data_IF_054242514164
#
_entry.id   IF_054242514164
#
_cell.length_a   1.000
_cell.length_b   1.000
_cell.length_c   1.000
_cell.angle_alpha   90.00
_cell.angle_beta   90.00
_cell.angle_gamma   90.00
#
_symmetry.space_group_name_H-M   'P 1'
#
loop_
_entity.id
_entity.type
_entity.pdbx_description
1 polymer ?
#
# COMPACT_ATOMS: atom_id res chain seq x y z
N UNK A 1 -9.00 -2.02 -19.90
CA UNK A 1 -8.14 -3.96 -19.68
C UNK A 1 -7.77 -4.36 -20.91
N UNK A 2 -6.75 -4.91 -20.52
CA UNK A 2 -6.14 -6.12 -21.88
C UNK A 2 -5.97 -7.41 -21.04
N UNK A 3 -6.48 -8.30 -22.76
CA UNK A 3 -6.73 -9.87 -22.23
C UNK A 3 -5.74 -10.27 -23.68
N UNK A 4 -4.21 -9.56 -23.20
CA UNK A 4 -2.86 -10.09 -24.37
C UNK A 4 -3.14 -8.84 -25.63
N UNK A 5 -1.31 -8.51 -25.20
CA UNK A 5 -1.18 -7.48 -25.97
C UNK A 5 0.09 -7.04 -25.21
N UNK A 6 0.12 -5.20 -25.58
CA UNK A 6 1.04 -4.38 -25.19
C UNK A 6 0.28 -3.00 -24.80
N UNK A 7 0.43 -2.11 -24.24
CA UNK A 7 -0.50 -0.73 -23.72
C UNK A 7 0.93 -0.01 -23.31
N UNK A 8 1.31 0.94 -23.48
CA UNK A 8 1.99 2.09 -23.51
C UNK A 8 1.33 3.45 -23.30
N UNK A 9 1.32 3.64 -22.03
CA UNK A 9 0.63 4.97 -21.77
C UNK A 9 1.76 6.13 -21.43
N UNK A 10 1.49 7.07 -21.91
CA UNK A 10 1.98 8.30 -21.27
C UNK A 10 0.84 9.83 -20.64
N UNK A 11 1.01 10.42 -19.42
CA UNK A 11 0.41 11.22 -19.09
C UNK A 11 -0.54 11.39 -19.21
N UNK A 12 -1.22 10.14 -18.51
CA UNK A 12 -2.52 9.60 -18.20
C UNK A 12 -3.60 10.26 -17.42
N UNK A 13 -4.96 10.46 -17.27
CA UNK A 13 -5.59 10.28 -16.97
C UNK A 13 -6.78 8.95 -16.94
N UNK A 14 -6.87 8.49 -15.70
CA UNK A 14 -8.08 7.32 -15.58
C UNK A 14 -8.93 7.74 -14.60
N UNK A 15 -10.31 8.10 -15.43
CA UNK A 15 -11.39 8.06 -13.76
C UNK A 15 -12.49 6.58 -14.02
N UNK A 16 -12.47 6.13 -12.65
CA UNK A 16 -13.56 4.96 -12.77
C UNK A 16 -14.79 5.23 -11.80
N UNK A 17 -15.61 5.09 -12.10
CA UNK A 17 -16.71 5.09 -11.52
C UNK A 17 -17.37 3.69 -10.54
N UNK A 18 -18.23 4.10 -9.60
CA UNK A 18 -18.23 3.00 -9.01
C UNK A 18 -18.45 1.36 -9.34
N UNK A 19 -18.05 0.39 -8.16
CA UNK A 19 -17.91 -0.96 -9.40
C UNK A 19 -17.21 -1.27 -10.15
N UNK A 20 -16.40 -0.02 -11.18
CA UNK A 20 -15.19 -0.33 -12.11
C UNK A 20 -13.93 -0.67 -11.82
N UNK A 21 -12.77 -0.56 -12.45
CA UNK A 21 -11.49 -1.08 -12.52
C UNK A 21 -10.62 0.25 -13.23
N UNK A 22 -9.34 0.32 -12.92
CA UNK A 22 -8.31 1.78 -13.57
C UNK A 22 -8.13 0.65 -14.40
N UNK A 23 -6.83 0.46 -14.10
CA UNK A 23 -5.85 -0.35 -15.16
C UNK A 23 -6.30 -1.83 -14.82
N UNK A 24 -6.37 -2.66 -15.87
CA UNK A 24 -6.46 -4.16 -15.72
C UNK A 24 -6.18 -4.68 -16.73
N UNK A 25 -5.14 -5.66 -16.05
CA UNK A 25 -3.92 -6.37 -17.05
C UNK A 25 -4.28 -8.44 -16.90
N UNK A 26 -4.56 -8.66 -17.98
CA UNK A 26 -4.85 -10.32 -17.52
C UNK A 26 -4.36 -11.04 -18.82
N UNK A 27 -4.48 -12.22 -19.16
CA UNK A 27 -4.09 -13.72 -19.84
C UNK A 27 -2.75 -13.02 -20.80
N UNK A 28 -1.22 -12.56 -19.31
CA UNK A 28 -0.11 -12.11 -20.43
C UNK A 28 0.23 -10.82 -20.96
N UNK A 29 -0.54 -9.84 -20.15
CA UNK A 29 -0.87 -8.52 -20.64
C UNK A 29 0.24 -7.91 -19.80
N UNK A 30 1.07 -6.97 -21.04
CA UNK A 30 1.91 -5.70 -20.61
C UNK A 30 1.27 -4.67 -20.54
N UNK A 31 1.05 -3.76 -19.50
CA UNK A 31 0.53 -2.23 -19.63
C UNK A 31 2.33 -1.40 -18.55
N UNK A 32 2.71 -0.49 -19.80
CA UNK A 32 3.85 0.21 -19.12
C UNK A 32 3.35 1.97 -18.95
N UNK A 33 3.59 2.19 -17.77
CA UNK A 33 2.81 3.80 -17.94
C UNK A 33 3.86 4.73 -17.26
N UNK A 34 3.83 6.12 -18.04
CA UNK A 34 5.30 7.11 -17.64
C UNK A 34 4.35 8.27 -17.66
N UNK A 35 5.49 9.26 -16.77
CA UNK A 35 5.01 10.61 -15.87
C UNK A 35 4.05 10.83 -15.26
N UNK A 36 3.24 11.54 -15.82
CA UNK A 36 2.16 11.88 -14.85
C UNK A 36 1.16 10.95 -14.93
N UNK A 37 1.05 10.30 -13.81
CA UNK A 37 -0.37 9.04 -14.11
C UNK A 37 -1.55 9.68 -12.63
N UNK A 38 -2.55 10.36 -13.21
CA UNK A 38 -4.06 10.00 -12.38
C UNK A 38 -4.89 9.43 -12.43
N UNK A 39 -4.85 8.40 -11.65
CA UNK A 39 -6.27 7.50 -11.37
C UNK A 39 -7.08 7.95 -10.30
N UNK A 40 -8.23 8.14 -10.58
CA UNK A 40 -9.40 8.82 -9.61
C UNK A 40 -10.42 7.92 -9.98
N UNK A 41 -10.80 6.83 -8.91
CA UNK A 41 -11.87 5.96 -8.76
C UNK A 41 -12.80 6.50 -8.01
N UNK A 42 -14.12 5.85 -8.21
CA UNK A 42 -14.99 6.59 -7.11
C UNK A 42 -14.46 6.46 -5.39
N UNK A 43 -14.11 5.48 -4.60
CA UNK A 43 -13.44 5.29 -3.82
C UNK A 43 -12.34 5.09 -3.42
N UNK A 44 -11.71 5.11 -2.35
CA UNK A 44 -10.25 4.71 -2.48
C UNK A 44 -10.29 3.17 -2.34
N UNK A 45 -10.87 2.29 -1.53
CA UNK A 45 -11.32 0.48 -1.89
C UNK A 45 -11.72 0.41 -3.14
N UNK A 46 -11.81 0.92 -3.71
CA UNK A 46 -12.12 0.80 -5.24
C UNK A 46 -10.97 0.13 -6.24
N UNK A 47 -10.98 -1.07 -6.94
CA UNK A 47 -9.36 -1.38 -7.82
C UNK A 47 -8.72 -0.21 -8.89
N UNK A 48 -7.92 0.61 -8.28
CA UNK A 48 -7.03 1.73 -9.26
C UNK A 48 -6.50 0.52 -10.07
N UNK A 49 -5.46 -0.26 -10.02
CA UNK A 49 -4.30 -1.05 -10.64
C UNK A 49 -4.82 -3.08 -10.22
N UNK A 50 -5.18 -3.71 -10.90
CA UNK A 50 -5.00 -4.89 -10.38
C UNK A 50 -4.21 -5.94 -11.79
N UNK A 51 -3.79 -6.89 -11.89
CA UNK A 51 -3.05 -8.01 -12.84
C UNK A 51 -4.30 -9.11 -12.27
N UNK A 52 -4.75 -10.10 -13.35
CA UNK A 52 -5.39 -11.59 -13.10
C UNK A 52 -4.91 -12.42 -13.22
N UNK A 53 -4.38 -13.57 -12.26
CA UNK A 53 -3.84 -15.13 -12.89
C UNK A 53 -4.86 -15.67 -14.02
N UNK A 54 -4.78 -16.09 -15.02
CA UNK A 54 -5.28 -16.96 -15.91
C UNK A 54 -5.05 -18.07 -16.27
N UNK A 55 -5.28 -19.35 -15.89
CA UNK A 55 -4.45 -20.56 -16.48
C UNK A 55 -4.07 -20.68 -17.26
N UNK A 56 -3.15 -21.60 -17.65
CA UNK A 56 -2.49 -21.73 -19.24
C UNK A 56 -1.73 -20.25 -19.85
N UNK A 57 -1.89 -18.79 -19.08
CA UNK A 57 -1.37 -17.91 -19.70
C UNK A 57 -0.02 -16.96 -18.70
N UNK A 58 0.92 -16.64 -19.38
CA UNK A 58 2.29 -16.02 -18.35
C UNK A 58 1.17 -15.03 -17.36
N UNK A 59 2.57 -14.55 -16.32
CA UNK A 59 1.83 -13.70 -15.86
C UNK A 59 1.78 -12.24 -16.64
N UNK A 60 0.71 -11.20 -16.11
CA UNK A 60 0.51 -10.15 -16.41
C UNK A 60 1.47 -9.48 -15.84
N UNK A 61 1.74 -8.16 -16.53
CA UNK A 61 2.82 -7.28 -15.93
C UNK A 61 2.19 -5.63 -16.14
N UNK A 62 2.14 -4.62 -14.97
CA UNK A 62 1.68 -3.26 -15.27
C UNK A 62 2.95 -2.71 -14.28
N UNK A 63 3.73 -1.55 -15.23
CA UNK A 63 4.78 -0.77 -14.51
C UNK A 63 3.95 0.80 -15.00
N UNK A 64 4.16 1.62 -13.66
CA UNK A 64 4.03 2.86 -13.92
C UNK A 64 5.36 3.71 -12.86
N UNK A 65 5.70 4.79 -13.68
CA UNK A 65 6.75 5.10 -13.45
C UNK A 65 6.70 7.06 -13.50
N UNK A 66 6.81 7.35 -12.60
CA UNK A 66 6.80 9.21 -12.82
C UNK A 66 5.61 9.42 -11.53
N UNK A 67 5.36 10.69 -11.41
CA UNK A 67 4.52 11.26 -10.62
C UNK A 67 3.17 10.85 -10.34
N UNK A 68 2.61 10.04 -9.26
CA UNK A 68 1.33 9.54 -9.48
C UNK A 68 0.26 10.24 -8.41
N UNK A 69 -0.99 10.40 -9.00
CA UNK A 69 -1.88 10.63 -8.09
C UNK A 69 -2.91 9.66 -8.15
N UNK A 70 -3.31 8.84 -7.49
CA UNK A 70 -3.98 7.60 -7.35
C UNK A 70 -4.80 7.08 -5.94
N UNK A 71 -6.07 7.23 -6.26
CA UNK A 71 -7.27 7.55 -5.48
C UNK A 71 -8.13 5.69 -5.68
N UNK A 72 -7.54 4.75 -5.06
CA UNK A 72 -8.28 3.36 -5.38
C UNK A 72 -7.22 2.45 -5.08
N UNK A 73 -7.05 1.04 -4.36
CA UNK A 73 -6.24 0.20 -4.32
C UNK A 73 -5.60 -0.41 -5.69
N UNK A 74 -4.73 -1.14 -4.93
CA UNK A 74 -3.77 -1.76 -5.65
C UNK A 74 -3.16 -3.00 -5.56
N UNK A 75 -4.20 -4.28 -6.64
CA UNK A 75 -3.30 -5.42 -6.19
C UNK A 75 -3.43 -6.52 -7.13
N UNK A 76 -1.83 -6.92 -6.61
CA UNK A 76 -1.52 -8.33 -7.28
C UNK A 76 -1.76 -9.63 -7.62
N UNK A 77 -2.78 -9.37 -8.40
CA UNK A 77 -3.20 -11.21 -8.39
C UNK A 77 -2.66 -12.20 -9.46
N UNK A 78 -1.87 -12.58 -8.85
CA UNK A 78 -0.75 -13.76 -9.86
C UNK A 78 -0.39 -12.88 -11.22
N UNK A 79 -0.03 -11.49 -11.00
CA UNK A 79 0.80 -10.93 -11.91
C UNK A 79 1.41 -10.02 -10.99
N UNK A 80 2.79 -9.30 -11.92
CA UNK A 80 3.22 -8.39 -11.13
C UNK A 80 2.98 -7.06 -11.50
N UNK A 81 3.25 -6.15 -10.31
CA UNK A 81 2.86 -4.97 -10.16
C UNK A 81 4.27 -3.85 -9.48
N UNK A 82 4.51 -3.11 -10.25
CA UNK A 82 5.65 -2.15 -10.07
C UNK A 82 5.63 -0.89 -9.84
N UNK A 83 5.55 0.08 -8.69
CA UNK A 83 4.93 1.38 -8.96
C UNK A 83 6.43 2.24 -8.77
N UNK A 84 7.03 3.71 -9.83
CA UNK A 84 8.09 3.98 -9.16
C UNK A 84 7.68 5.21 -9.04
N UNK A 85 7.33 5.38 -7.63
CA UNK A 85 6.29 6.79 -7.53
C UNK A 85 7.23 7.64 -7.45
N UNK A 86 7.66 9.00 -7.95
CA UNK A 86 8.58 9.97 -7.98
C UNK A 86 7.81 11.51 -7.10
N UNK A 87 9.05 12.33 -6.30
CA UNK A 87 8.36 13.05 -5.52
C UNK A 87 7.02 14.33 -6.15
N UNK A 88 6.33 14.06 -4.71
CA UNK A 88 4.77 14.79 -4.81
C UNK A 88 4.31 13.85 -5.20
N UNK A 89 3.98 12.56 -5.36
CA UNK A 89 2.59 11.37 -5.43
C UNK A 89 2.35 11.41 -4.37
N UNK A 90 0.82 11.02 -4.32
CA UNK A 90 -0.02 10.63 -3.59
C UNK A 90 -0.51 8.92 -4.02
N UNK A 91 -0.38 7.98 -3.07
CA UNK A 91 -1.36 6.64 -2.99
C UNK A 91 -2.32 7.12 -1.96
N UNK A 92 -3.49 6.96 -2.06
CA UNK A 92 -4.58 7.04 -1.51
C UNK A 92 -5.86 5.60 -1.26
N UNK A 93 -4.98 4.41 -0.93
CA UNK A 93 -6.43 3.09 -0.88
C UNK A 93 -5.15 1.88 -0.17
N UNK A 94 -5.51 0.68 -0.32
CA UNK A 94 -5.23 -0.26 0.04
C UNK A 94 -3.95 -1.09 -1.08
N UNK A 95 -3.33 -2.27 -0.32
CA UNK A 95 -2.29 -3.13 -1.50
C UNK A 95 -2.75 -4.46 -1.04
N UNK A 96 -2.72 -5.00 -2.59
CA UNK A 96 -2.74 -6.95 -2.39
C UNK A 96 -1.89 -7.11 -2.73
N UNK A 97 -0.75 -8.16 -2.38
CA UNK A 97 -0.45 -9.36 -3.14
C UNK A 97 -0.63 -10.78 -2.84
N UNK A 98 -0.81 -11.59 -3.95
CA UNK A 98 -1.13 -12.77 -3.29
C UNK A 98 -0.06 -14.09 -3.65
N UNK A 99 0.86 -13.37 -4.58
CA UNK A 99 2.11 -14.17 -4.34
C UNK A 99 1.91 -15.48 -5.41
N UNK A 100 0.77 -15.39 -6.20
CA UNK A 100 0.30 -16.60 -6.93
C UNK A 100 1.53 -16.37 -8.24
N UNK A 101 1.37 -17.39 -8.71
CA UNK A 101 2.17 -17.63 -9.86
C UNK A 101 3.47 -17.15 -10.21
N UNK A 102 4.31 -16.63 -9.23
CA UNK A 102 5.45 -15.59 -9.23
C UNK A 102 4.85 -13.56 -9.33
N UNK A 103 3.76 -13.84 -8.71
CA UNK A 103 3.17 -12.87 -9.00
C UNK A 103 3.91 -11.44 -7.97
N UNK A 104 4.09 -10.15 -7.71
CA UNK A 104 4.56 -9.50 -6.82
C UNK A 104 3.93 -8.23 -6.66
N UNK A 105 3.78 -7.72 -5.89
CA UNK A 105 3.61 -5.84 -5.62
C UNK A 105 4.90 -5.15 -5.11
N UNK A 106 5.43 -4.92 -6.04
CA UNK A 106 6.99 -3.85 -5.85
C UNK A 106 6.71 -2.29 -5.85
N UNK A 107 7.17 -1.68 -4.74
CA UNK A 107 6.72 0.15 -4.36
C UNK A 107 7.72 0.52 -4.45
N UNK A 108 8.30 1.59 -4.83
CA UNK A 108 9.57 2.54 -4.91
C UNK A 108 8.21 4.34 -4.53
N UNK A 109 9.12 4.58 -3.94
CA UNK A 109 8.30 6.05 -3.24
C UNK A 109 9.56 7.07 -2.75
N UNK A 110 9.93 8.25 -3.78
CA UNK A 110 10.52 9.53 -3.40
C UNK A 110 9.67 10.52 -3.12
N UNK A 111 10.04 11.10 -1.89
CA UNK A 111 9.16 12.29 -1.33
C UNK A 111 7.78 12.67 -2.25
N UNK A 112 6.98 11.14 -1.48
CA UNK A 112 5.58 10.60 -1.89
C UNK A 112 4.75 10.34 -0.31
N UNK A 113 3.47 10.54 -0.35
CA UNK A 113 2.52 9.86 0.73
C UNK A 113 1.66 8.82 0.10
N UNK A 114 1.66 7.62 1.52
CA UNK A 114 0.74 6.45 0.57
C UNK A 114 -0.08 6.90 2.06
N UNK A 115 -1.27 6.76 1.94
CA UNK A 115 -2.56 7.00 2.67
C UNK A 115 -3.17 5.41 2.67
N UNK A 116 -3.09 4.58 3.82
CA UNK A 116 -3.82 3.41 3.69
C UNK A 116 -4.56 3.19 4.26
N UNK A 117 -5.76 2.82 3.50
CA UNK A 117 -6.79 2.54 3.85
C UNK A 117 -7.69 1.31 4.59
N UNK A 118 -6.70 0.15 4.77
CA UNK A 118 -7.06 -0.83 5.33
C UNK A 118 -5.79 -1.44 5.32
N UNK A 119 -5.74 -3.38 5.90
CA UNK A 119 -4.60 -4.28 5.94
C UNK A 119 -4.32 -4.29 4.44
N UNK A 120 -3.35 -3.81 4.32
CA UNK A 120 -2.11 -4.16 3.21
C UNK A 120 -1.19 -4.86 3.25
N UNK A 121 -0.85 -5.90 2.19
CA UNK A 121 0.57 -6.46 1.86
C UNK A 121 0.74 -6.17 0.70
N UNK A 122 2.51 -6.35 0.52
CA UNK A 122 2.95 -5.96 -0.72
C UNK A 122 4.86 -6.82 -0.26
N UNK A 123 5.39 -7.20 -1.77
CA UNK A 123 6.67 -7.49 -1.33
C UNK A 123 8.18 -6.81 -1.48
N UNK A 124 7.44 -5.81 -1.74
CA UNK A 124 8.98 -4.40 -1.77
C UNK A 124 8.54 -3.49 -1.51
N UNK A 125 8.68 -2.83 -0.35
CA UNK A 125 8.74 -1.24 -0.11
C UNK A 125 9.54 -0.45 -0.28
N UNK A 126 10.37 0.06 -1.10
CA UNK A 126 11.14 1.02 -0.93
C UNK A 126 11.00 2.57 -0.74
N UNK A 127 11.61 3.19 0.67
CA UNK A 127 11.38 4.34 0.73
C UNK A 127 12.13 5.73 0.69
N UNK A 128 12.05 6.75 -0.09
CA UNK A 128 13.14 7.80 0.57
C UNK A 128 12.56 8.93 0.67
N UNK A 129 12.38 9.43 2.02
CA UNK A 129 11.84 10.53 2.52
C UNK A 129 10.39 10.27 2.58
N UNK A 130 9.57 9.55 2.27
CA UNK A 130 8.33 9.40 1.78
C UNK A 130 7.17 9.29 3.51
N UNK A 131 6.53 9.10 3.77
CA UNK A 131 5.53 9.12 4.26
C UNK A 131 4.61 7.85 3.94
N UNK A 132 4.42 6.93 5.20
CA UNK A 132 3.01 5.81 5.18
C UNK A 132 2.26 6.65 6.39
N UNK A 133 0.94 6.54 5.87
CA UNK A 133 -0.19 7.03 6.73
C UNK A 133 -0.94 5.97 6.83
N UNK A 134 -1.30 5.36 8.12
CA UNK A 134 -2.19 4.30 8.50
C UNK A 134 -3.19 4.55 9.30
N UNK A 135 -2.98 6.08 9.99
CA UNK A 135 -4.18 6.69 10.81
C UNK A 135 -4.97 7.52 10.05
N UNK A 136 -5.10 8.57 9.06
CA UNK A 136 -5.74 9.44 8.52
C UNK A 136 -6.75 9.15 7.84
N UNK A 137 -6.88 7.71 7.22
CA UNK A 137 -8.03 7.17 6.68
C UNK A 137 -8.82 5.66 7.50
N UNK A 138 -8.67 5.31 8.63
CA UNK A 138 -8.73 4.72 9.45
C UNK A 138 -10.39 4.66 9.38
N UNK A 139 -10.96 3.40 9.36
CA UNK A 139 -12.32 3.04 9.16
C UNK A 139 -13.16 3.32 11.01
N UNK A 140 -12.55 3.04 11.65
CA UNK A 140 -12.97 3.51 13.21
C UNK A 140 -11.57 3.33 13.72
N UNK A 141 -11.85 4.10 15.00
CA UNK A 141 -11.04 4.57 16.17
C UNK A 141 -10.45 3.12 16.81
N UNK A 142 -11.63 2.00 16.68
CA UNK A 142 -10.71 0.79 17.41
C UNK A 142 -10.28 -0.17 16.16
N UNK A 143 -10.41 -0.12 14.89
CA UNK A 143 -10.16 -0.75 13.68
C UNK A 143 -8.73 -0.49 13.83
N UNK A 144 -7.26 -1.37 14.21
CA UNK A 144 -5.99 -0.45 13.70
C UNK A 144 -5.95 -1.41 12.42
N UNK A 145 -5.06 -1.00 11.82
CA UNK A 145 -4.44 -1.31 10.53
C UNK A 145 -2.78 -1.90 10.51
N UNK A 146 -2.87 -3.56 9.76
CA UNK A 146 -1.24 -3.98 9.41
C UNK A 146 -0.93 -3.90 8.01
N UNK A 147 0.38 -3.02 7.87
CA UNK A 147 1.04 -3.57 7.03
C UNK A 147 1.63 -4.42 6.63
N UNK A 148 1.90 -5.44 5.49
CA UNK A 148 2.55 -6.73 5.77
C UNK A 148 3.44 -6.18 4.50
N UNK A 149 4.88 -6.07 5.17
CA UNK A 149 6.17 -5.79 3.75
C UNK A 149 7.03 -7.12 4.00
N UNK A 150 7.02 -7.78 2.74
CA UNK A 150 8.43 -8.96 2.76
C UNK A 150 9.54 -8.05 2.80
N UNK A 151 9.87 -7.17 2.28
CA UNK A 151 11.42 -6.35 2.26
C UNK A 151 10.86 -4.47 2.30
N UNK A 152 11.58 -4.40 3.23
CA UNK A 152 11.30 -2.46 3.52
C UNK A 152 12.99 -2.29 3.78
N UNK A 153 12.88 -1.16 2.89
CA UNK A 153 13.98 -0.52 2.90
C UNK A 153 14.38 0.93 3.02
N UNK A 154 15.07 1.60 2.99
CA UNK A 154 15.18 3.03 2.94
C UNK A 154 14.95 4.06 3.74
N UNK A 155 14.52 5.22 3.71
CA UNK A 155 13.84 6.11 4.40
C UNK A 155 12.69 6.54 4.72
N UNK A 156 11.86 6.84 6.07
CA UNK A 156 10.71 7.10 5.53
C UNK A 156 10.29 7.35 7.18
N UNK A 157 8.75 8.18 7.28
CA UNK A 157 7.58 8.38 8.51
C UNK A 157 6.60 7.13 8.52
N UNK A 158 6.43 6.34 9.14
CA UNK A 158 4.83 5.72 9.38
C UNK A 158 4.36 6.55 10.62
N UNK A 159 3.41 6.99 10.01
CA UNK A 159 2.50 7.32 11.07
C UNK A 159 0.90 6.33 11.18
N UNK A 160 1.19 6.70 12.68
CA UNK A 160 0.27 5.37 13.19
C UNK A 160 -0.55 5.67 14.41
N UNK A 161 -1.38 4.75 14.79
CA UNK A 161 -2.66 5.06 15.95
C UNK A 161 -2.12 3.85 16.92
N UNK A 162 -2.15 3.81 18.37
CA UNK A 162 -2.58 3.01 19.52
C UNK A 162 -3.46 3.24 20.59
N UNK A 163 -4.00 2.75 21.16
CA UNK A 163 -4.61 2.18 22.07
C UNK A 163 -3.75 1.86 23.62
N UNK A 164 -2.91 2.42 23.98
CA UNK A 164 -1.88 2.21 24.93
C UNK A 164 -2.30 1.43 25.62
N UNK A 165 -3.21 1.69 26.84
CA UNK A 165 -3.93 1.51 27.99
C UNK A 165 -4.56 0.40 27.63
N UNK A 166 -5.46 0.44 26.63
CA UNK A 166 -6.50 -0.88 26.69
C UNK A 166 -7.57 -0.69 27.27
N UNK A 167 -7.95 -1.87 28.57
CA UNK A 167 -8.61 -1.72 29.54
C UNK A 167 -7.76 -1.53 30.62
N UNK A 168 -6.72 -0.93 30.70
CA UNK A 168 -5.91 -0.87 31.90
C UNK A 168 -4.80 -1.63 31.89
N UNK A 169 -3.45 -1.16 32.59
CA UNK A 169 -2.37 -1.83 32.74
C UNK A 169 -1.68 -2.61 31.73
N UNK A 170 -2.64 -2.36 30.56
CA UNK A 170 -1.95 -2.58 28.56
C UNK A 170 -3.08 -3.82 28.45
N UNK A 171 -3.52 -4.32 29.07
CA UNK A 171 -4.95 -5.94 28.51
C UNK A 171 -5.94 -5.06 27.62
N UNK A 172 -5.71 -5.81 26.64
CA UNK A 172 -6.38 -5.74 25.54
C UNK A 172 -5.70 -4.24 24.92
N UNK A 173 -4.64 -3.67 24.63
CA UNK A 173 -4.44 -2.54 24.31
C UNK A 173 -3.70 -3.22 22.69
N UNK A 174 -4.13 -2.04 22.13
CA UNK A 174 -3.88 -2.42 19.99
C UNK A 174 -3.47 -1.26 19.69
N UNK A 175 -2.88 -1.52 18.71
CA UNK A 175 -2.32 -0.54 17.22
C UNK A 175 -2.18 -0.67 16.09
N UNK A 176 -2.03 -0.18 15.21
CA UNK A 176 -1.68 -0.41 13.50
C UNK A 176 -0.06 -1.15 14.03
N UNK A 177 0.03 -2.05 13.12
CA UNK A 177 0.98 -2.58 13.10
C UNK A 177 1.95 -2.79 11.47
N UNK A 178 3.32 -2.53 11.82
CA UNK A 178 4.34 -2.96 10.69
C UNK A 178 4.45 -4.37 11.00
N UNK A 179 4.44 -5.28 10.12
CA UNK A 179 4.98 -6.27 10.13
C UNK A 179 5.73 -6.54 8.70
N UNK A 180 6.99 -6.82 9.11
CA UNK A 180 8.49 -6.92 8.16
C UNK A 180 8.54 -8.75 8.16
N UNK A 181 8.63 -9.57 7.27
CA UNK A 181 8.38 -10.87 7.23
C UNK A 181 9.94 -11.24 6.62
N UNK A 182 10.22 -10.28 5.52
CA UNK A 182 11.63 -10.96 5.06
C UNK A 182 13.20 -9.60 5.64
N UNK A 183 13.17 -8.79 5.06
CA UNK A 183 14.37 -8.03 4.79
C UNK A 183 14.00 -6.62 5.31
N UNK A 184 14.42 -5.89 6.43
CA UNK A 184 14.32 -4.47 6.79
C UNK A 184 15.71 -3.78 7.24
N UNK A 185 15.95 -2.83 6.41
CA UNK A 185 17.11 -1.52 6.12
C UNK A 185 16.44 -0.31 6.05
N UNK A 186 17.64 0.29 6.77
CA UNK A 186 17.81 2.04 6.54
C UNK A 186 17.12 2.46 7.70
N UNK A 187 16.43 3.86 7.83
CA UNK A 187 16.27 4.51 8.64
C UNK A 187 14.80 5.08 8.58
N UNK A 188 14.17 4.26 9.35
CA UNK A 188 12.08 4.79 9.98
C UNK A 188 12.20 5.55 10.91
N UNK A 189 11.31 6.26 10.79
CA UNK A 189 10.80 7.08 12.07
C UNK A 189 9.27 6.61 12.40
N UNK A 190 8.82 6.33 12.98
CA UNK A 190 6.95 5.82 14.25
C UNK A 190 6.90 6.99 14.83
N UNK A 191 5.78 8.01 13.72
CA UNK A 191 4.72 8.37 14.55
C UNK A 191 3.86 8.34 15.13
N UNK A 192 3.56 7.96 16.60
CA UNK A 192 2.29 6.96 17.22
C UNK A 192 1.46 7.93 17.67
N UNK A 193 0.23 8.08 17.33
CA UNK A 193 -0.69 9.03 17.76
C UNK A 193 -1.71 7.66 19.10
N UNK A 194 -1.32 8.10 19.97
CA UNK A 194 -2.23 7.95 20.77
C UNK A 194 -3.95 8.12 20.61
N UNK A 195 -4.46 7.35 20.62
CA UNK A 195 -6.48 7.76 20.19
C UNK A 195 -7.16 7.23 21.84
N UNK A 196 -6.39 6.05 22.41
CA UNK A 196 -6.72 5.82 23.63
C UNK A 196 -6.41 6.60 24.76
N UNK A 197 -7.20 5.71 26.56
CA UNK A 197 -6.85 6.77 27.57
C UNK A 197 -5.24 7.54 27.50
N UNK A 198 -5.25 8.17 28.33
CA UNK A 198 -3.40 8.89 28.74
C UNK A 198 -3.18 8.13 30.10
N UNK A 199 -4.02 7.60 30.49
CA UNK A 199 -3.99 6.92 31.91
C UNK A 199 -3.16 5.27 32.37
N UNK A 200 -1.71 5.91 31.76
CA UNK A 200 -0.68 4.78 31.70
C UNK A 200 -0.35 4.30 33.32
N UNK A 201 0.21 3.43 33.50
CA UNK A 201 0.68 3.08 34.81
C UNK A 201 1.93 3.03 34.47
N UNK A 202 2.47 2.66 33.51
CA UNK A 202 4.35 2.72 32.54
C UNK A 202 4.31 1.04 32.72
N UNK A 203 3.18 0.48 32.74
CA UNK A 203 4.04 -1.03 32.49
C UNK A 203 2.93 -1.82 31.14
N UNK A 204 2.42 -0.56 30.09
CA UNK A 204 1.78 -1.09 29.15
C UNK A 204 2.67 -1.40 28.31
N UNK A 205 2.91 -2.31 27.15
CA UNK A 205 3.10 -2.52 26.80
C UNK A 205 2.49 -2.71 25.29
N UNK A 206 3.03 -2.57 24.00
CA UNK A 206 2.13 -2.55 22.60
C UNK A 206 3.40 -2.59 21.40
N UNK A 207 3.00 -3.92 20.71
CA UNK A 207 3.93 -4.40 19.58
C UNK A 207 3.95 -3.24 18.46
N UNK A 208 4.23 -2.13 18.02
CA UNK A 208 3.74 -1.58 16.96
C UNK A 208 4.56 -2.01 15.39
N UNK A 209 5.85 -2.88 15.72
CA UNK A 209 6.54 -3.60 14.70
C UNK A 209 6.75 -4.82 14.79
N UNK A 210 6.85 -5.78 14.10
CA UNK A 210 7.58 -6.78 14.04
C UNK A 210 8.50 -6.88 12.62
N UNK A 211 9.43 -7.72 13.08
CA UNK A 211 10.55 -8.26 12.01
C UNK A 211 11.27 -9.33 11.74
#
# INVERSE_FOLDING_TARGET
TLSSGKITGDNLTITGAAGTRGVYAMTNSQIDLTNDLIIAMATPDQVAIATQHDAGYAASRINAAGQMLINGSVLSRGGLINLDMRSGSVWTGSSLSDNVNGGRLDVAMDNSVWNVTSDSNLDTLTLTHSTVDLASRAASANAFTTLNVANLSGSSNFVMRADVVGEGDGVNNAGDLLNVSGSSAGNHVLTINNQGSEATTGNEVLTVVQT
#
